data_IF_834904128528
#
_entry.id   IF_834904128528
#
_cell.length_a   1.000
_cell.length_b   1.000
_cell.length_c   1.000
_cell.angle_alpha   90.00
_cell.angle_beta   90.00
_cell.angle_gamma   90.00
#
_symmetry.space_group_name_H-M   'P 1'
#
loop_
_entity.id
_entity.type
_entity.pdbx_description
1 polymer ?
#
# COMPACT_ATOMS: atom_id res chain seq x y z
N UNK A 1 10.13 -2.48 -11.63
CA UNK A 1 8.42 -2.86 -12.29
C UNK A 1 7.66 -2.58 -10.28
N UNK A 2 6.20 -2.39 -10.54
CA UNK A 2 6.12 -2.03 -9.40
C UNK A 2 5.71 -3.57 -8.64
N UNK A 3 6.40 -3.75 -7.42
CA UNK A 3 5.54 -5.63 -6.88
C UNK A 3 5.56 -5.48 -5.18
N UNK A 4 4.24 -5.65 -4.80
CA UNK A 4 4.44 -5.83 -3.33
C UNK A 4 4.31 -7.13 -2.37
N UNK A 5 4.93 -6.85 -1.12
CA UNK A 5 5.22 -8.12 -0.29
C UNK A 5 4.17 -7.56 0.29
N UNK A 6 3.01 -8.55 0.52
CA UNK A 6 1.38 -8.39 1.56
C UNK A 6 2.12 -8.98 3.09
N UNK A 7 2.77 -10.40 3.31
CA UNK A 7 3.44 -11.06 4.34
C UNK A 7 4.08 -10.42 5.24
N UNK A 8 4.80 -9.24 5.06
CA UNK A 8 6.38 -8.55 5.19
C UNK A 8 6.15 -8.36 6.84
N UNK A 9 4.61 -7.57 6.87
CA UNK A 9 3.80 -6.73 7.69
C UNK A 9 2.56 -7.58 8.31
N UNK A 10 2.60 -8.02 9.39
CA UNK A 10 1.82 -8.45 9.69
C UNK A 10 0.30 -7.57 10.02
N UNK A 11 0.84 -6.27 10.40
CA UNK A 11 -0.72 -5.26 10.24
C UNK A 11 -1.10 -5.37 9.19
N UNK A 12 -0.96 -5.42 8.08
CA UNK A 12 -1.48 -5.30 6.82
C UNK A 12 -2.71 -6.49 6.97
N UNK A 13 -2.26 -7.44 6.77
CA UNK A 13 -3.72 -8.66 7.76
C UNK A 13 -4.49 -8.20 8.58
N UNK A 14 -4.12 -7.64 9.34
CA UNK A 14 -4.79 -7.42 10.58
C UNK A 14 -6.18 -6.35 10.17
N UNK A 15 -5.45 -5.34 9.42
CA UNK A 15 -6.38 -4.24 8.76
C UNK A 15 -7.54 -5.12 7.91
N UNK A 16 -6.84 -6.09 7.11
CA UNK A 16 -7.79 -6.81 6.52
C UNK A 16 -9.16 -7.66 6.86
N UNK A 17 -8.44 -7.94 7.81
CA UNK A 17 -9.44 -8.91 8.47
C UNK A 17 -10.76 -7.74 9.44
N UNK A 18 -10.42 -6.74 10.20
CA UNK A 18 -11.16 -5.44 10.70
C UNK A 18 -11.91 -5.21 9.20
N UNK A 19 -11.64 -4.79 8.19
CA UNK A 19 -12.75 -4.73 7.06
C UNK A 19 -14.03 -5.76 6.58
N UNK A 20 -13.38 -7.11 6.92
CA UNK A 20 -14.33 -8.19 6.26
C UNK A 20 -14.20 -8.60 4.79
N UNK A 21 -14.59 -9.83 4.50
CA UNK A 21 -13.49 -10.63 3.80
C UNK A 21 -14.20 -10.59 2.57
N UNK A 22 -15.70 -9.65 2.12
CA UNK A 22 -15.37 -8.54 0.88
C UNK A 22 -14.57 -7.84 0.52
N UNK A 23 -13.95 -6.96 1.17
CA UNK A 23 -13.59 -5.89 0.75
C UNK A 23 -11.71 -6.44 1.03
N UNK A 24 -11.57 -7.24 1.43
CA UNK A 24 -10.27 -8.10 1.64
C UNK A 24 -9.73 -8.55 0.14
N UNK A 25 -10.81 -9.13 -0.14
CA UNK A 25 -10.98 -9.95 -1.70
C UNK A 25 -10.81 -8.89 -2.70
N UNK A 26 -11.33 -7.67 -2.53
CA UNK A 26 -11.56 -6.71 -3.71
C UNK A 26 -10.00 -5.75 -3.62
N UNK A 27 -9.66 -5.46 -2.42
CA UNK A 27 -7.98 -5.41 -2.38
C UNK A 27 -7.14 -5.83 -3.01
N UNK A 28 -6.94 -7.64 -2.45
CA UNK A 28 -5.94 -8.10 -3.16
C UNK A 28 -6.30 -8.75 -4.67
N UNK A 29 -6.97 -8.23 -5.11
CA UNK A 29 -7.34 -8.64 -6.55
C UNK A 29 -6.74 -6.89 -6.94
N UNK A 30 -7.10 -5.97 -6.24
CA UNK A 30 -6.57 -4.73 -7.00
C UNK A 30 -4.78 -4.67 -7.32
N UNK A 31 -4.38 -5.20 -5.89
CA UNK A 31 -2.87 -5.56 -6.01
C UNK A 31 -2.20 -5.99 -6.73
N UNK A 32 -2.76 -7.07 -6.80
CA UNK A 32 -2.48 -8.17 -7.45
C UNK A 32 -2.72 -7.76 -9.30
N UNK A 33 -3.46 -6.97 -9.57
CA UNK A 33 -3.53 -6.46 -10.78
C UNK A 33 -2.89 -5.30 -11.54
N UNK A 34 -2.22 -4.23 -9.87
CA UNK A 34 -1.44 -3.61 -10.63
C UNK A 34 0.19 -4.12 -10.88
N UNK A 35 -0.07 -5.35 -10.34
CA UNK A 35 1.33 -6.73 -10.14
C UNK A 35 1.72 -6.60 -11.78
N UNK A 36 0.47 -7.47 -12.12
CA UNK A 36 0.24 -8.14 -13.49
C UNK A 36 0.24 -7.13 -14.45
N UNK A 37 0.23 -6.16 -14.79
CA UNK A 37 -0.11 -4.91 -15.62
C UNK A 37 1.40 -4.56 -15.47
N UNK A 38 2.25 -4.90 -14.61
CA UNK A 38 3.13 -4.33 -14.70
C UNK A 38 3.87 -2.70 -14.54
N UNK A 39 3.18 -2.15 -14.48
CA UNK A 39 3.59 -0.72 -13.95
C UNK A 39 4.92 -0.46 -13.45
N UNK A 40 5.05 0.78 -14.49
CA UNK A 40 6.57 1.49 -13.98
C UNK A 40 6.31 2.12 -12.75
N UNK A 41 7.36 2.50 -12.27
CA UNK A 41 7.25 3.56 -11.06
C UNK A 41 6.67 4.89 -11.40
N UNK A 42 6.95 5.49 -12.89
CA UNK A 42 6.69 6.66 -12.44
C UNK A 42 5.21 6.27 -13.07
N UNK A 43 4.64 5.77 -13.82
CA UNK A 43 3.04 5.66 -14.06
C UNK A 43 2.61 5.17 -12.58
N UNK A 44 2.70 4.26 -11.81
CA UNK A 44 2.24 3.83 -10.42
C UNK A 44 1.99 5.46 -9.88
N UNK A 45 3.37 5.92 -9.48
CA UNK A 45 3.43 7.22 -8.44
C UNK A 45 2.38 8.17 -8.90
N UNK A 46 1.92 8.40 -10.41
CA UNK A 46 1.06 9.21 -11.06
C UNK A 46 -0.34 8.81 -11.04
N UNK A 47 -0.51 7.13 -11.25
CA UNK A 47 -2.42 6.36 -11.20
C UNK A 47 -2.92 6.86 -9.48
N UNK A 48 -1.61 5.99 -8.57
CA UNK A 48 -1.99 5.48 -7.58
C UNK A 48 -1.70 6.58 -6.11
N UNK A 49 -1.08 8.11 -6.41
CA UNK A 49 -0.77 8.94 -5.69
C UNK A 49 0.33 8.68 -4.50
N UNK A 50 1.64 7.33 -4.92
CA UNK A 50 2.22 7.50 -4.05
C UNK A 50 2.84 8.44 -3.31
N UNK A 51 2.77 9.42 -2.48
CA UNK A 51 3.09 10.03 -1.51
C UNK A 51 3.95 9.68 -0.63
N UNK A 52 4.61 10.38 0.35
CA UNK A 52 5.45 10.42 1.47
C UNK A 52 4.42 10.77 2.82
N UNK A 53 4.51 9.99 3.62
CA UNK A 53 3.55 10.42 4.80
C UNK A 53 4.86 11.05 5.97
N UNK A 54 4.70 12.27 5.92
CA UNK A 54 5.31 13.21 6.77
C UNK A 54 5.03 12.82 8.56
N UNK A 55 5.35 12.02 9.24
CA UNK A 55 5.53 11.36 10.30
C UNK A 55 5.80 12.35 11.18
N UNK A 56 5.40 13.41 11.97
CA UNK A 56 5.11 14.61 12.84
C UNK A 56 5.71 14.20 14.02
N UNK A 57 6.82 14.39 14.77
CA UNK A 57 7.23 14.49 16.17
C UNK A 57 8.68 13.62 16.02
N UNK A 58 9.23 13.80 17.32
CA UNK A 58 10.91 13.50 17.86
C UNK A 58 11.45 11.94 17.41
N UNK A 59 10.19 11.41 17.17
CA UNK A 59 10.07 9.57 16.39
C UNK A 59 10.72 9.33 15.03
N UNK A 60 11.52 10.04 14.43
CA UNK A 60 12.24 10.16 13.54
C UNK A 60 13.63 9.74 13.61
N UNK A 61 13.57 8.98 14.22
CA UNK A 61 15.64 8.26 14.17
C UNK A 61 16.23 8.14 13.13
N UNK A 62 17.64 8.33 12.84
CA UNK A 62 18.12 8.40 11.68
C UNK A 62 17.97 7.02 11.41
N UNK A 63 17.75 6.65 10.15
CA UNK A 63 16.75 4.99 9.53
C UNK A 63 15.38 4.98 9.72
N UNK A 64 14.91 5.89 10.58
CA UNK A 64 13.43 5.97 9.67
C UNK A 64 12.82 5.34 8.34
N UNK A 65 12.52 4.37 8.17
CA UNK A 65 11.76 4.15 6.84
C UNK A 65 10.66 5.10 6.13
N UNK A 66 11.40 5.50 4.96
CA UNK A 66 10.23 6.94 4.84
C UNK A 66 9.16 5.84 4.43
N UNK A 67 7.73 6.08 5.30
CA UNK A 67 6.14 5.38 4.89
C UNK A 67 5.63 6.02 3.70
N UNK A 68 5.25 5.53 2.73
CA UNK A 68 4.35 6.25 2.09
C UNK A 68 2.94 5.76 2.08
N UNK A 69 1.48 6.63 1.38
CA UNK A 69 0.28 6.07 1.13
C UNK A 69 0.33 6.09 -0.25
N UNK A 70 -0.56 5.72 -0.80
CA UNK A 70 -1.15 5.43 -1.77
C UNK A 70 -2.63 4.75 -1.87
N UNK A 71 -3.55 4.91 -3.11
CA UNK A 71 -4.47 4.74 -3.13
C UNK A 71 -5.15 4.04 -4.08
N UNK A 72 -6.02 2.96 -3.88
CA UNK A 72 -6.71 2.22 -4.78
C UNK A 72 -7.96 2.18 -4.87
N UNK A 73 -9.10 2.33 -5.84
CA UNK A 73 -10.33 2.31 -6.20
C UNK A 73 -10.87 1.03 -6.32
N UNK A 74 -11.57 -0.27 -6.22
CA UNK A 74 -11.86 -1.11 -6.28
C UNK A 74 -13.45 -1.19 -7.05
N UNK A 75 -13.57 -2.77 -7.48
CA UNK A 75 -14.47 -2.26 -8.97
C UNK A 75 -16.34 -2.03 -7.75
N UNK A 76 -16.29 -2.11 -6.76
CA UNK A 76 -17.72 -1.41 -6.18
C UNK A 76 -17.30 0.54 -6.16
N UNK A 77 -16.50 0.74 -6.45
CA UNK A 77 -16.09 2.35 -6.78
C UNK A 77 -15.66 2.22 -5.02
N UNK A 78 -14.98 2.14 -4.09
CA UNK A 78 -14.88 2.03 -2.75
C UNK A 78 -13.62 2.72 -3.03
N UNK A 79 -13.11 3.98 -2.64
CA UNK A 79 -11.42 3.92 -2.62
C UNK A 79 -10.74 3.43 -0.83
N UNK A 80 -9.44 3.25 -1.24
CA UNK A 80 -8.79 2.63 0.22
C UNK A 80 -7.54 3.21 0.41
N UNK A 81 -7.02 3.98 1.06
CA UNK A 81 -6.16 4.76 1.44
C UNK A 81 -5.07 3.45 1.66
N UNK A 82 -3.68 3.09 1.00
CA UNK A 82 -2.75 1.92 1.59
C UNK A 82 -1.64 2.88 2.44
N UNK A 83 -0.99 2.06 3.22
CA UNK A 83 0.15 2.17 4.00
C UNK A 83 1.52 1.65 3.82
N UNK A 84 2.31 2.01 2.89
CA UNK A 84 3.48 1.02 2.39
C UNK A 84 5.05 1.51 2.97
N UNK A 85 6.08 1.24 2.51
CA UNK A 85 7.15 1.56 1.99
C UNK A 85 8.03 0.44 1.03
N UNK A 86 8.79 1.22 0.68
CA UNK A 86 10.05 0.32 -0.37
C UNK A 86 11.04 0.15 0.32
N UNK A 87 11.38 -1.84 0.09
CA UNK A 87 12.81 -2.31 0.52
C UNK A 87 12.87 -2.84 -0.87
N UNK A 88 14.15 -2.59 -1.57
CA UNK A 88 15.02 -3.68 -2.76
C UNK A 88 13.84 -3.21 -3.79
N UNK A 89 13.26 -2.24 -4.35
CA UNK A 89 12.45 -2.10 -4.80
C UNK A 89 11.18 -2.81 -4.89
N UNK A 90 10.50 -3.47 -3.99
CA UNK A 90 9.61 -3.84 -3.76
C UNK A 90 8.59 -3.19 -2.36
N UNK A 91 7.76 -2.94 -2.78
CA UNK A 91 6.79 -2.09 -1.82
C UNK A 91 5.93 -3.10 -0.74
N UNK A 92 6.72 -3.16 0.82
CA UNK A 92 5.71 -3.64 1.62
C UNK A 92 4.77 -2.83 2.15
N UNK A 93 3.75 -4.00 2.11
CA UNK A 93 2.35 -3.14 2.67
C UNK A 93 1.91 -3.31 4.17
N UNK A 94 2.04 -2.48 4.44
CA UNK A 94 1.94 -1.77 6.22
C UNK A 94 0.40 -2.08 6.73
N UNK A 95 -0.38 -1.47 6.40
CA UNK A 95 -1.95 -1.10 6.49
C UNK A 95 -2.62 -0.59 5.82
N UNK A 96 -4.08 -0.70 5.88
CA UNK A 96 -4.81 0.37 5.54
C UNK A 96 -5.61 1.21 6.58
N UNK A 97 -5.33 2.29 6.03
CA UNK A 97 -5.96 3.45 6.34
C UNK A 97 -7.53 3.83 5.93
N UNK A 98 -8.42 3.71 7.20
CA UNK A 98 -9.74 4.42 6.76
C UNK A 98 -9.80 5.51 6.71
#
# INVERSE_FOLDING_TARGET
>A
MVEFDLDSDGRFQTSLDDLGTDAEIEILQCLSDITSKQYSWDDFVLSHHWIPIALVGEQTYPGAVQLHRFFITTSANHQYQIVGYTFQETIIVCALAL
#
